data_IF_534202965336
#
_entry.id   IF_534202965336
#
_cell.length_a   1.000
_cell.length_b   1.000
_cell.length_c   1.000
_cell.angle_alpha   90.00
_cell.angle_beta   90.00
_cell.angle_gamma   90.00
#
_symmetry.space_group_name_H-M   'P 1'
#
loop_
_entity.id
_entity.type
_entity.pdbx_description
1 polymer ?
#
# COMPACT_ATOMS: atom_id res chain seq x y z
N UNK A 1 0.72 11.59 47.54
CA UNK A 1 2.17 10.15 46.84
C UNK A 1 1.67 10.05 45.50
N UNK A 2 1.77 10.96 44.05
CA UNK A 2 1.30 10.33 42.88
C UNK A 2 2.83 10.70 41.97
N UNK A 3 3.90 11.25 42.59
CA UNK A 3 5.27 11.57 41.88
C UNK A 3 5.69 9.68 41.76
N UNK A 4 5.91 8.74 41.97
CA UNK A 4 6.20 7.48 41.61
C UNK A 4 5.45 6.84 40.96
N UNK A 5 4.44 7.10 40.60
CA UNK A 5 3.38 6.79 39.74
C UNK A 5 3.67 7.73 37.67
N UNK A 6 3.60 8.57 38.09
CA UNK A 6 3.75 9.46 36.92
C UNK A 6 5.10 8.58 36.27
N UNK A 7 6.72 8.90 37.12
CA UNK A 7 7.96 8.20 36.61
C UNK A 7 7.82 7.06 36.33
N UNK A 8 6.77 5.66 36.37
CA UNK A 8 6.80 4.89 36.00
C UNK A 8 6.24 4.93 34.52
N UNK A 9 5.22 6.12 34.53
CA UNK A 9 4.07 6.05 33.30
C UNK A 9 4.83 7.06 31.75
N UNK A 10 6.17 7.49 32.37
CA UNK A 10 7.18 8.31 31.64
C UNK A 10 7.58 6.75 30.38
N UNK A 11 7.92 6.00 30.84
CA UNK A 11 8.68 4.81 29.36
C UNK A 11 7.30 4.50 28.60
N UNK A 12 5.91 4.09 29.14
CA UNK A 12 5.01 3.39 28.26
C UNK A 12 4.74 4.93 27.53
N UNK A 13 4.51 6.01 28.00
CA UNK A 13 4.16 6.88 26.68
C UNK A 13 5.64 7.17 25.43
N UNK A 14 6.88 6.77 25.91
CA UNK A 14 7.64 6.28 24.81
C UNK A 14 7.71 5.20 23.83
N UNK A 15 7.10 4.43 24.10
CA UNK A 15 6.82 3.14 23.70
C UNK A 15 5.79 3.57 22.13
N UNK A 16 4.43 4.37 22.78
CA UNK A 16 3.16 4.55 22.28
C UNK A 16 3.76 5.59 20.38
N UNK A 17 4.88 6.71 20.18
CA UNK A 17 5.04 6.97 19.27
C UNK A 17 6.00 6.04 18.26
N UNK A 18 6.54 4.96 18.02
CA UNK A 18 7.15 3.96 17.67
C UNK A 18 6.49 3.03 16.92
N UNK A 19 5.32 2.17 17.47
CA UNK A 19 4.22 1.46 17.98
C UNK A 19 3.38 1.98 16.63
N UNK A 20 2.68 2.99 17.11
CA UNK A 20 2.10 3.79 16.10
C UNK A 20 2.62 4.28 14.32
N UNK A 21 3.62 4.17 14.37
CA UNK A 21 4.64 4.19 12.89
C UNK A 21 4.57 2.90 12.63
N UNK A 22 5.18 2.40 13.20
CA UNK A 22 5.20 0.80 12.72
C UNK A 22 3.70 0.20 12.28
N UNK A 23 2.58 0.25 13.06
CA UNK A 23 1.27 0.15 12.62
C UNK A 23 0.96 0.56 11.46
N UNK A 24 1.29 1.54 11.25
CA UNK A 24 0.90 2.39 10.23
C UNK A 24 1.75 1.96 8.89
N UNK A 25 3.05 1.99 8.84
CA UNK A 25 4.34 1.98 8.13
C UNK A 25 3.52 0.18 7.39
N UNK A 26 3.13 -0.86 8.29
CA UNK A 26 2.59 -2.17 7.85
C UNK A 26 1.61 -1.99 7.23
N UNK A 27 0.70 -1.49 7.24
CA UNK A 27 -0.58 -1.24 6.27
C UNK A 27 -0.15 -1.00 5.06
N UNK A 28 0.59 0.28 4.64
CA UNK A 28 1.03 0.68 3.79
C UNK A 28 1.92 -0.50 2.92
N UNK A 29 2.49 -1.21 3.97
CA UNK A 29 3.69 -2.49 2.86
C UNK A 29 2.62 -3.05 2.66
N UNK A 30 1.55 -3.84 2.78
CA UNK A 30 0.63 -4.91 2.76
C UNK A 30 0.32 -4.74 1.36
N UNK A 31 -0.14 -3.40 0.55
CA UNK A 31 -0.62 -2.77 -0.03
C UNK A 31 0.70 -2.77 -1.28
N UNK A 32 1.23 -2.71 -0.90
CA UNK A 32 2.58 -2.45 -2.07
C UNK A 32 2.76 -4.14 -2.26
N UNK A 33 2.80 -4.92 -1.36
CA UNK A 33 2.80 -6.63 -1.22
C UNK A 33 1.69 -6.68 -2.63
N UNK A 34 0.65 -6.44 -2.61
CA UNK A 34 -0.47 -7.13 -2.91
C UNK A 34 -0.24 -6.46 -4.83
N UNK A 35 0.15 -5.25 -4.48
CA UNK A 35 0.68 -4.44 -5.68
C UNK A 35 1.31 -4.93 -6.79
N UNK A 36 2.47 -6.18 -6.09
CA UNK A 36 4.14 -6.42 -6.36
C UNK A 36 3.22 -7.67 -7.07
N UNK A 37 2.55 -8.87 -6.71
CA UNK A 37 2.23 -10.14 -6.69
C UNK A 37 1.46 -9.92 -8.16
N UNK A 38 0.23 -8.42 -8.68
CA UNK A 38 -0.33 -8.69 -9.48
C UNK A 38 0.69 -7.99 -10.79
N UNK A 39 1.98 -7.48 -10.73
CA UNK A 39 2.62 -7.10 -11.59
C UNK A 39 3.68 -8.38 -12.06
N UNK A 40 3.75 -9.08 -11.25
CA UNK A 40 4.48 -10.52 -11.10
C UNK A 40 3.63 -11.49 -11.77
N UNK A 41 2.03 -11.89 -11.11
CA UNK A 41 1.08 -12.70 -12.16
C UNK A 41 0.77 -12.18 -13.50
N UNK A 42 1.21 -11.38 -14.03
CA UNK A 42 1.14 -10.40 -15.20
C UNK A 42 1.65 -10.70 -15.87
N UNK A 43 3.18 -10.65 -15.69
CA UNK A 43 4.25 -10.61 -16.09
C UNK A 43 5.02 -11.88 -16.66
N UNK A 44 4.08 -12.82 -15.75
CA UNK A 44 4.30 -14.34 -16.03
C UNK A 44 3.34 -15.12 -16.97
N UNK A 45 2.17 -14.25 -16.94
CA UNK A 45 1.46 -14.74 -18.14
C UNK A 45 0.78 -13.67 -18.97
N UNK A 46 0.58 -13.26 -19.93
CA UNK A 46 0.36 -12.05 -20.39
C UNK A 46 -0.94 -12.60 -21.30
N UNK A 47 -1.63 -13.07 -20.79
CA UNK A 47 -2.80 -13.80 -21.83
C UNK A 47 -4.02 -12.69 -21.57
N UNK A 48 -5.11 -12.20 -22.26
CA UNK A 48 -5.83 -11.70 -22.50
C UNK A 48 -6.57 -11.55 -21.72
N UNK A 49 -7.50 -12.87 -21.37
CA UNK A 49 -8.10 -13.19 -20.66
C UNK A 49 -7.58 -12.79 -19.01
N UNK A 50 -6.31 -13.08 -18.51
CA UNK A 50 -6.03 -12.74 -17.59
C UNK A 50 -5.50 -11.13 -17.48
N UNK A 51 -5.48 -10.14 -18.24
CA UNK A 51 -5.73 -8.59 -18.29
C UNK A 51 -6.69 -8.02 -17.78
N UNK A 52 -7.85 -8.60 -17.82
CA UNK A 52 -9.20 -7.96 -17.04
C UNK A 52 -9.11 -8.34 -15.77
N UNK A 53 -8.56 -9.48 -15.14
CA UNK A 53 -8.41 -9.81 -13.89
C UNK A 53 -7.20 -9.18 -13.50
N UNK A 54 -6.24 -8.82 -14.31
CA UNK A 54 -4.91 -7.78 -13.50
C UNK A 54 -5.52 -6.81 -13.04
N UNK A 55 -6.45 -5.60 -13.73
CA UNK A 55 -6.64 -4.49 -14.25
C UNK A 55 -7.84 -4.26 -13.11
N UNK A 56 -8.51 -5.59 -12.96
CA UNK A 56 -10.03 -5.44 -11.59
C UNK A 56 -9.33 -5.22 -10.40
N UNK A 57 -8.20 -6.22 -10.66
CA UNK A 57 -7.32 -6.46 -9.20
C UNK A 57 -6.80 -5.32 -8.63
N UNK A 58 -6.09 -4.39 -9.74
CA UNK A 58 -5.29 -3.10 -9.35
C UNK A 58 -6.50 -2.10 -8.77
N UNK A 59 -7.67 -2.13 -9.85
CA UNK A 59 -8.91 -1.32 -9.29
C UNK A 59 -9.90 -1.73 -7.73
N UNK A 60 -9.63 -3.13 -7.35
CA UNK A 60 -9.85 -3.37 -5.77
C UNK A 60 -8.70 -2.60 -5.05
N UNK A 61 -7.10 -2.50 -5.43
CA UNK A 61 -6.31 -1.91 -4.70
C UNK A 61 -6.15 -0.93 -4.74
N UNK A 62 -6.39 0.00 -5.52
CA UNK A 62 -6.43 1.49 -5.70
C UNK A 62 -7.58 1.97 -4.90
N UNK A 63 -9.03 1.23 -4.71
CA UNK A 63 -10.18 1.47 -4.16
C UNK A 63 -9.70 1.08 -2.43
N UNK A 64 -8.81 0.15 -2.23
CA UNK A 64 -8.74 -0.02 -1.01
C UNK A 64 -7.94 0.87 -0.01
N UNK A 65 -6.63 0.97 -0.87
CA UNK A 65 -6.13 1.87 -0.62
C UNK A 65 -6.58 3.31 -0.70
N UNK A 66 -7.10 3.97 -1.28
CA UNK A 66 -8.81 4.83 -1.23
C UNK A 66 -8.93 5.79 0.44
N UNK A 67 -9.35 4.35 1.11
CA UNK A 67 -10.31 3.76 2.27
C UNK A 67 -9.34 3.94 3.42
N UNK A 68 -7.39 3.94 3.14
CA UNK A 68 -6.92 4.15 4.07
C UNK A 68 -6.77 5.68 4.81
N UNK A 69 -7.38 5.67 6.39
CA UNK A 69 -7.30 7.23 6.86
C UNK A 69 -5.37 6.79 7.34
N UNK A 70 -4.65 8.18 6.97
CA UNK A 70 -3.41 7.49 7.41
C UNK A 70 -3.15 9.26 7.54
N UNK A 71 -2.45 9.87 8.64
CA UNK A 71 -1.39 10.91 9.15
C UNK A 71 -0.92 11.80 7.87
N UNK A 72 -0.89 13.51 7.90
CA UNK A 72 -0.47 14.02 6.71
C UNK A 72 0.50 13.13 6.24
N UNK A 73 1.70 12.89 7.64
CA UNK A 73 3.11 12.77 7.41
C UNK A 73 3.13 11.40 6.56
N UNK A 74 2.18 10.37 6.51
CA UNK A 74 2.14 9.69 5.67
C UNK A 74 1.16 9.28 4.20
N UNK A 75 0.96 10.74 3.40
CA UNK A 75 0.42 11.29 2.87
C UNK A 75 1.02 11.05 1.25
N UNK A 76 1.98 11.58 1.55
CA UNK A 76 3.52 10.76 0.27
C UNK A 76 3.84 9.48 0.25
N UNK A 77 3.50 8.57 0.73
CA UNK A 77 4.08 7.19 0.90
C UNK A 77 2.26 6.78 0.10
N UNK A 78 1.62 7.00 0.79
CA UNK A 78 0.27 6.71 -0.06
C UNK A 78 0.27 7.07 -1.74
N UNK A 79 0.56 8.29 -1.75
CA UNK A 79 0.50 8.73 -3.29
C UNK A 79 1.56 8.73 -3.97
N UNK A 80 2.89 8.08 -3.28
CA UNK A 80 3.53 6.89 -4.50
C UNK A 80 3.24 5.63 -4.69
N UNK A 81 2.29 5.02 -3.87
CA UNK A 81 1.69 3.71 -3.82
C UNK A 81 0.51 4.02 -4.94
N UNK A 82 -0.33 4.86 -5.05
CA UNK A 82 -1.18 5.31 -5.90
C UNK A 82 -0.54 5.58 -7.64
N UNK A 83 0.22 6.43 -7.42
CA UNK A 83 0.86 6.78 -8.60
C UNK A 83 1.61 5.63 -9.52
N UNK A 84 2.34 4.74 -8.45
CA UNK A 84 2.71 3.23 -9.24
C UNK A 84 1.54 2.20 -9.60
N UNK A 85 0.63 2.34 -9.08
CA UNK A 85 -0.82 1.49 -9.44
C UNK A 85 -1.14 1.94 -10.58
N UNK A 86 -0.82 3.44 -10.91
CA UNK A 86 -1.32 3.91 -12.53
C UNK A 86 -0.82 3.78 -13.24
N UNK A 87 0.51 3.80 -12.78
CA UNK A 87 1.68 3.40 -13.98
C UNK A 87 1.43 2.28 -14.62
N UNK A 88 1.81 0.56 -13.54
CA UNK A 88 1.64 -0.43 -13.86
C UNK A 88 0.18 -0.81 -14.61
N UNK A 89 -0.86 -0.22 -14.30
CA UNK A 89 -1.96 -0.11 -14.86
C UNK A 89 -2.00 0.32 -16.41
N UNK A 90 -1.07 1.14 -16.54
CA UNK A 90 -1.02 2.01 -17.69
C UNK A 90 0.03 0.82 -19.05
N UNK A 91 1.04 -0.01 -18.29
CA UNK A 91 1.69 -0.95 -18.48
C UNK A 91 0.83 -1.70 -19.55
N UNK A 92 0.33 -2.81 -18.45
CA UNK A 92 -0.93 -3.34 -18.94
C UNK A 92 -2.05 -3.60 -20.02
N UNK A 93 -2.37 -2.00 -19.44
CA UNK A 93 -3.16 -1.77 -20.76
C UNK A 93 -2.55 -1.42 -22.37
N UNK A 94 -0.98 -0.84 -22.45
CA UNK A 94 0.00 -0.81 -23.70
C UNK A 94 0.15 -1.94 -23.86
N UNK A 95 0.79 -3.04 -23.34
CA UNK A 95 1.53 -3.87 -23.73
C UNK A 95 0.79 -5.09 -24.82
N UNK A 96 -0.65 -4.72 -24.91
CA UNK A 96 -1.67 -5.53 -25.51
C UNK A 96 -1.39 -4.69 -26.62
N UNK A 97 -1.44 -3.58 -26.96
CA UNK A 97 -1.33 -2.40 -28.42
C UNK A 97 0.26 -3.25 -29.06
N UNK A 98 1.07 -3.61 -28.68
CA UNK A 98 1.99 -4.36 -29.17
C UNK A 98 2.30 -5.58 -29.35
N UNK A 99 1.39 -6.02 -28.78
CA UNK A 99 1.17 -7.45 -29.40
C UNK A 99 -0.02 -8.37 -30.06
N UNK A 100 -0.48 -7.38 -30.97
CA UNK A 100 -1.70 -7.64 -32.44
C UNK A 100 -0.76 -6.55 -33.95
#
# INVERSE_FOLDING_TARGET
>A
MLLPLIVLLMPILKIMPPLYQWRMRSRIYRWYRELEAVNLSWSDSKAPDQREEAISELDRIDNEVLHLEVPLSYAEHLYHLRQHIQLVRQKIRSEIVDAN
#
